data_IF_096660685922
#
_entry.id   IF_096660685922
#
_cell.length_a   1.000
_cell.length_b   1.000
_cell.length_c   1.000
_cell.angle_alpha   90.00
_cell.angle_beta   90.00
_cell.angle_gamma   90.00
#
_symmetry.space_group_name_H-M   'P 1'
#
loop_
_entity.id
_entity.type
_entity.pdbx_description
1 polymer ?
#
# COMPACT_ATOMS: atom_id res chain seq x y z
N UNK A 1 23.53 -9.31 -36.32
CA UNK A 1 22.40 -8.84 -37.27
C UNK A 1 21.25 -10.26 -36.97
N UNK A 2 20.33 -10.19 -35.89
CA UNK A 2 19.20 -10.92 -35.71
C UNK A 2 18.38 -11.11 -36.57
N UNK A 3 17.95 -12.12 -37.23
CA UNK A 3 16.72 -12.33 -37.82
C UNK A 3 15.13 -11.84 -37.53
N UNK A 4 14.18 -10.86 -38.02
CA UNK A 4 12.85 -10.86 -37.30
C UNK A 4 12.41 -11.93 -37.40
N UNK A 5 11.74 -12.94 -36.76
CA UNK A 5 10.86 -14.01 -37.12
C UNK A 5 9.73 -13.47 -38.02
N UNK A 6 9.72 -13.85 -39.25
CA UNK A 6 8.74 -13.37 -40.50
C UNK A 6 7.11 -13.84 -40.00
N UNK A 7 6.95 -14.16 -38.62
CA UNK A 7 5.21 -14.52 -38.45
C UNK A 7 4.87 -13.70 -37.87
N UNK A 8 5.05 -12.62 -37.01
CA UNK A 8 4.53 -11.12 -36.74
C UNK A 8 3.74 -10.43 -37.14
N UNK A 9 4.10 -10.22 -38.57
CA UNK A 9 3.67 -9.19 -39.23
C UNK A 9 2.02 -9.26 -40.03
N UNK A 10 1.92 -10.31 -39.98
CA UNK A 10 0.34 -10.76 -40.60
C UNK A 10 -1.08 -10.72 -39.89
N UNK A 11 -0.66 -10.47 -38.88
CA UNK A 11 -1.85 -10.86 -37.49
C UNK A 11 -1.67 -9.20 -37.11
N UNK A 12 -0.28 -8.46 -36.58
CA UNK A 12 -0.76 -7.13 -36.38
C UNK A 12 -0.46 -6.17 -37.16
N UNK A 13 -0.72 -5.74 -38.14
CA UNK A 13 -0.27 -4.92 -38.77
C UNK A 13 0.29 -3.39 -38.10
N UNK A 14 -0.38 -3.16 -36.74
CA UNK A 14 0.01 -1.88 -36.39
C UNK A 14 1.19 -2.19 -35.47
N UNK A 15 2.20 -3.70 -35.32
CA UNK A 15 2.80 -4.26 -33.98
C UNK A 15 3.89 -3.26 -34.03
N UNK A 16 4.47 -2.61 -35.16
CA UNK A 16 5.72 -1.47 -35.35
C UNK A 16 5.21 -0.41 -34.33
N UNK A 17 4.25 -0.14 -34.38
CA UNK A 17 3.87 1.44 -34.21
C UNK A 17 3.43 1.07 -32.45
N UNK A 18 2.91 0.17 -31.78
CA UNK A 18 2.92 0.02 -30.60
C UNK A 18 4.09 -0.27 -30.02
N UNK A 19 5.25 -0.93 -30.41
CA UNK A 19 6.18 -1.07 -29.88
C UNK A 19 6.96 0.16 -30.02
N UNK A 20 6.99 0.88 -30.80
CA UNK A 20 7.50 2.28 -30.93
C UNK A 20 6.60 3.09 -29.68
N UNK A 21 5.58 2.83 -29.74
CA UNK A 21 5.15 3.78 -28.53
C UNK A 21 5.18 2.87 -27.29
N UNK A 22 5.94 1.64 -26.93
CA UNK A 22 5.59 0.89 -25.69
C UNK A 22 7.41 1.52 -25.03
N UNK A 23 8.07 2.72 -25.36
CA UNK A 23 9.38 2.84 -24.78
C UNK A 23 10.16 1.78 -24.29
N UNK A 24 10.26 0.39 -25.35
CA UNK A 24 10.99 -0.36 -25.22
C UNK A 24 12.71 0.38 -26.13
N UNK A 25 13.79 0.49 -25.20
CA UNK A 25 14.92 0.45 -24.82
C UNK A 25 15.87 -0.55 -24.32
N UNK A 26 15.08 -2.05 -24.72
CA UNK A 26 15.84 -2.77 -23.44
C UNK A 26 15.12 -4.18 -23.70
N UNK A 27 15.11 -5.48 -24.25
CA UNK A 27 14.34 -5.86 -24.72
C UNK A 27 14.37 -7.14 -23.22
N UNK A 28 13.72 -6.75 -22.15
CA UNK A 28 13.33 -7.10 -21.52
C UNK A 28 11.73 -7.13 -21.82
N UNK A 29 10.82 -8.47 -21.79
CA UNK A 29 9.08 -8.78 -21.56
C UNK A 29 8.88 -8.49 -20.09
N UNK A 30 9.06 -6.48 -19.62
CA UNK A 30 8.24 -6.43 -18.60
C UNK A 30 6.31 -6.28 -19.37
N UNK A 31 6.19 -7.21 -18.61
CA UNK A 31 4.82 -7.00 -19.24
C UNK A 31 4.20 -5.81 -19.37
N UNK A 32 3.12 -5.77 -20.49
CA UNK A 32 2.50 -3.97 -20.66
C UNK A 32 1.45 -3.68 -19.06
N UNK A 33 2.42 -2.90 -18.48
CA UNK A 33 1.75 -2.44 -17.56
C UNK A 33 1.05 -1.12 -17.98
N UNK A 34 -0.68 -1.14 -18.35
CA UNK A 34 -0.85 0.50 -18.23
C UNK A 34 -0.68 1.24 -17.56
N UNK A 35 -0.74 2.69 -18.59
CA UNK A 35 -0.51 3.86 -17.96
C UNK A 35 -1.18 3.97 -16.43
N UNK A 36 -2.46 2.96 -16.58
CA UNK A 36 -3.37 3.87 -15.42
C UNK A 36 -2.90 3.40 -14.11
N UNK A 37 -2.70 1.67 -14.18
CA UNK A 37 -1.77 1.00 -13.29
C UNK A 37 -0.27 1.58 -12.85
N UNK A 38 0.45 1.98 -13.86
CA UNK A 38 1.95 2.55 -13.61
C UNK A 38 1.47 4.13 -12.50
N UNK A 39 0.50 4.47 -12.95
CA UNK A 39 0.14 6.14 -12.71
C UNK A 39 -0.54 5.47 -10.59
N UNK A 40 -0.65 4.70 -10.65
CA UNK A 40 -1.70 4.43 -9.26
C UNK A 40 -0.67 3.53 -8.69
N UNK A 41 0.54 3.20 -9.11
CA UNK A 41 1.41 2.16 -8.12
C UNK A 41 2.23 3.36 -7.93
N UNK A 42 2.73 4.47 -9.22
CA UNK A 42 3.96 4.99 -8.14
C UNK A 42 2.97 6.00 -7.24
N UNK A 43 1.80 6.83 -7.35
CA UNK A 43 1.39 7.41 -6.32
C UNK A 43 1.21 6.64 -4.94
N UNK A 44 0.98 5.40 -5.10
CA UNK A 44 1.27 4.43 -4.15
C UNK A 44 2.14 4.26 -3.20
N UNK A 45 3.58 3.81 -4.20
CA UNK A 45 4.41 3.68 -3.53
C UNK A 45 5.04 5.45 -3.26
N UNK A 46 4.82 6.19 -3.78
CA UNK A 46 5.52 7.77 -3.34
C UNK A 46 4.65 7.61 -1.60
N UNK A 47 3.75 7.82 -1.59
CA UNK A 47 3.21 7.88 -0.41
C UNK A 47 3.37 7.37 0.86
N UNK A 48 3.47 5.54 0.38
CA UNK A 48 3.91 5.05 1.37
C UNK A 48 5.69 5.07 1.87
N UNK A 49 6.48 4.58 0.87
CA UNK A 49 7.64 5.18 0.55
C UNK A 49 8.41 6.64 1.75
N UNK A 50 8.01 7.46 1.26
CA UNK A 50 8.28 9.67 1.55
C UNK A 50 7.09 9.34 2.90
N UNK A 51 6.10 8.32 3.36
CA UNK A 51 5.29 8.47 4.73
C UNK A 51 4.62 9.55 4.21
N UNK A 52 4.27 9.92 3.29
CA UNK A 52 3.14 11.16 2.88
C UNK A 52 1.60 11.46 2.96
N UNK A 53 1.01 12.41 3.32
CA UNK A 53 -0.59 12.70 3.74
C UNK A 53 -0.96 11.88 2.09
N UNK A 54 -1.76 11.27 2.40
CA UNK A 54 -3.28 10.93 1.77
C UNK A 54 -3.60 11.78 0.64
N UNK A 55 -3.70 13.48 1.18
CA UNK A 55 -4.20 14.24 0.52
C UNK A 55 -3.03 14.91 -0.96
N UNK A 56 -1.77 14.12 -0.89
CA UNK A 56 -0.84 15.04 -1.81
C UNK A 56 -1.07 14.84 -3.05
N UNK A 57 -2.00 13.97 -3.40
CA UNK A 57 -2.77 14.16 -5.34
C UNK A 57 -3.30 15.02 -5.41
N UNK A 58 -4.20 15.38 -4.29
CA UNK A 58 -5.10 16.76 -4.78
C UNK A 58 -4.11 18.15 -4.52
N UNK A 59 -2.84 18.24 -3.69
CA UNK A 59 -1.68 19.47 -3.30
C UNK A 59 -1.81 19.80 -5.39
N UNK A 60 -2.03 21.14 -5.44
CA UNK A 60 -1.53 21.82 -6.80
C UNK A 60 0.32 22.01 -7.23
N UNK A 61 0.57 22.27 -5.80
CA UNK A 61 2.22 22.25 -5.77
C UNK A 61 2.91 20.59 -5.88
N UNK A 62 2.15 19.52 -5.42
CA UNK A 62 2.63 18.24 -5.68
C UNK A 62 2.25 17.86 -7.12
N UNK A 63 0.96 18.06 -7.84
CA UNK A 63 0.99 17.56 -9.05
C UNK A 63 1.94 18.52 -10.09
N UNK A 64 2.08 19.37 -9.99
CA UNK A 64 2.99 20.26 -10.58
C UNK A 64 4.44 19.67 -10.54
N UNK A 65 5.15 19.04 -9.91
CA UNK A 65 6.63 19.30 -9.65
C UNK A 65 6.30 17.46 -10.15
N UNK A 66 5.23 16.43 -9.55
CA UNK A 66 5.26 15.35 -9.72
C UNK A 66 5.38 14.63 -11.45
N UNK A 67 6.47 14.11 -11.58
CA UNK A 67 6.35 13.52 -13.14
C UNK A 67 5.46 12.30 -13.04
N UNK A 68 3.82 11.93 -12.42
CA UNK A 68 3.24 11.37 -12.92
C UNK A 68 1.84 11.27 -12.65
N UNK A 69 0.81 11.36 -13.51
CA UNK A 69 -0.26 11.42 -13.94
C UNK A 69 -0.66 11.87 -12.75
N UNK A 70 -1.91 13.39 -12.69
CA UNK A 70 -2.85 13.12 -11.40
C UNK A 70 -3.86 12.58 -11.05
N UNK A 71 -3.92 11.72 -9.69
CA UNK A 71 -5.10 10.75 -9.63
C UNK A 71 -5.75 12.05 -8.36
N UNK A 72 -7.00 11.72 -8.40
CA UNK A 72 -7.75 12.24 -6.77
C UNK A 72 -7.30 11.93 -5.11
N UNK A 73 -7.25 12.18 -4.38
CA UNK A 73 -7.40 11.40 -3.26
C UNK A 73 -8.28 10.15 -3.13
N UNK A 74 -9.53 10.57 -3.36
CA UNK A 74 -10.48 9.17 -3.46
C UNK A 74 -10.38 8.37 -4.38
N UNK A 75 -9.56 8.23 -5.35
CA UNK A 75 -8.63 7.22 -5.97
C UNK A 75 -7.63 7.01 -5.56
N UNK A 76 -6.56 7.26 -4.67
CA UNK A 76 -5.87 7.03 -3.99
C UNK A 76 -5.91 6.21 -2.63
N UNK A 77 -6.84 6.51 -2.10
CA UNK A 77 -7.59 5.96 -0.59
C UNK A 77 -8.47 4.96 -0.83
N UNK A 78 -9.30 5.01 -2.44
CA UNK A 78 -9.96 3.90 -2.95
C UNK A 78 -8.27 2.42 -3.36
N UNK A 79 -7.67 3.09 -3.84
CA UNK A 79 -6.48 2.07 -3.91
C UNK A 79 -5.41 1.46 -2.67
N UNK A 80 -5.17 2.81 -2.33
CA UNK A 80 -4.76 2.26 -0.38
C UNK A 80 -5.69 1.23 -0.11
N UNK A 81 -7.33 0.89 -0.09
CA UNK A 81 -7.97 0.05 0.70
C UNK A 81 -7.71 -1.36 -0.19
N UNK A 82 -7.06 -1.45 -1.56
CA UNK A 82 -7.65 -2.90 -1.89
C UNK A 82 -6.16 -3.20 -1.48
N UNK A 83 -4.75 -2.36 -1.97
CA UNK A 83 -3.41 -2.28 -1.42
C UNK A 83 -3.60 -3.54 0.37
N UNK A 84 -4.31 -3.00 1.08
CA UNK A 84 -4.63 -3.37 2.57
C UNK A 84 -5.31 -4.57 2.68
N UNK A 85 -5.90 -5.08 1.95
CA UNK A 85 -6.80 -6.21 1.27
C UNK A 85 -5.69 -7.21 1.03
N UNK A 86 -5.21 -7.12 -0.23
CA UNK A 86 -4.12 -7.83 -0.51
C UNK A 86 -3.20 -8.00 0.37
N UNK A 87 -2.49 -7.45 1.27
CA UNK A 87 -1.83 -7.62 2.03
C UNK A 87 -1.94 -8.21 3.28
N UNK A 88 -3.66 -7.79 3.81
CA UNK A 88 -3.92 -8.68 4.62
C UNK A 88 -3.78 -10.43 4.23
N UNK A 89 -4.50 -10.64 2.88
CA UNK A 89 -4.39 -12.36 2.11
C UNK A 89 -3.31 -12.72 2.41
N UNK A 90 -1.83 -12.11 1.73
CA UNK A 90 -0.45 -12.12 1.84
C UNK A 90 -0.49 -12.54 3.67
N UNK A 91 -0.63 -11.66 4.45
CA UNK A 91 0.13 -11.90 5.89
C UNK A 91 -0.72 -13.40 6.32
N UNK A 92 -2.44 -13.39 5.85
CA UNK A 92 -2.81 -13.84 6.70
C UNK A 92 -2.18 -16.03 6.15
N UNK A 93 -1.67 -15.59 4.57
CA UNK A 93 -0.92 -17.24 4.14
C UNK A 93 0.27 -17.78 4.98
N UNK A 94 0.72 -16.28 4.87
CA UNK A 94 2.43 -16.54 5.98
C UNK A 94 2.16 -17.02 7.81
N UNK A 95 1.16 -16.35 7.83
CA UNK A 95 0.95 -16.32 9.13
C UNK A 95 0.57 -18.12 10.21
N UNK A 96 1.70 -18.37 10.74
CA UNK A 96 1.20 -20.11 11.69
C UNK A 96 -0.16 -19.85 12.34
N UNK A 97 -0.36 -20.87 12.48
CA UNK A 97 -1.63 -21.53 13.37
C UNK A 97 -0.98 -21.14 14.49
N UNK A 98 -0.17 -20.82 15.11
CA UNK A 98 0.47 -20.20 16.78
C UNK A 98 1.77 -19.47 16.10
N UNK A 99 1.19 -18.05 17.20
CA UNK A 99 1.97 -16.98 16.52
C UNK A 99 1.79 -16.07 18.36
N UNK A 100 3.01 -15.74 18.37
CA UNK A 100 2.97 -14.44 19.78
C UNK A 100 2.28 -13.52 19.46
N UNK A 101 1.84 -13.01 20.15
CA UNK A 101 1.34 -11.46 19.99
C UNK A 101 2.36 -10.61 21.14
N UNK A 102 2.73 -9.06 20.42
CA UNK A 102 3.43 -7.97 21.07
C UNK A 102 2.70 -6.62 20.79
N UNK A 103 2.62 -5.93 22.02
CA UNK A 103 2.44 -5.39 21.90
C UNK A 103 3.76 -3.84 21.90
N UNK A 104 3.16 -2.69 21.39
CA UNK A 104 4.53 -1.67 21.73
C UNK A 104 3.82 0.05 21.39
N UNK A 105 4.29 0.37 22.29
CA UNK A 105 3.84 1.91 22.57
C UNK A 105 4.26 2.58 22.11
N UNK A 106 3.23 3.39 20.66
CA UNK A 106 3.92 4.22 19.91
C UNK A 106 3.27 5.50 20.37
N UNK A 107 3.80 6.60 20.10
CA UNK A 107 3.05 8.00 20.15
C UNK A 107 3.97 8.71 18.58
N UNK A 108 3.13 9.77 18.03
CA UNK A 108 3.21 10.04 17.50
C UNK A 108 2.70 11.60 16.85
N UNK A 109 3.54 12.80 17.76
CA UNK A 109 2.97 13.83 18.15
C UNK A 109 2.21 14.30 19.84
N UNK A 110 1.09 14.23 19.48
CA UNK A 110 0.29 14.23 20.98
C UNK A 110 -0.21 12.65 20.67
N UNK A 111 -0.70 12.35 19.78
CA UNK A 111 -1.58 10.76 19.67
C UNK A 111 -0.83 9.72 20.34
N UNK A 112 -1.42 8.57 21.28
CA UNK A 112 -0.73 7.61 21.14
C UNK A 112 -1.67 6.50 20.60
N UNK A 113 -0.54 5.72 20.51
CA UNK A 113 -1.03 4.65 19.73
C UNK A 113 -0.84 3.13 20.77
N UNK A 114 -1.14 1.97 20.30
CA UNK A 114 -0.52 0.67 20.18
C UNK A 114 -0.56 -0.47 19.34
N UNK A 115 0.43 0.02 18.87
CA UNK A 115 0.81 -1.24 17.68
C UNK A 115 0.65 -2.88 18.31
N UNK A 116 0.04 -3.44 17.74
CA UNK A 116 -0.22 -4.83 17.93
C UNK A 116 0.79 -5.98 16.92
N UNK A 117 1.65 -6.29 17.32
CA UNK A 117 2.33 -7.70 15.76
C UNK A 117 2.11 -9.24 16.24
N UNK A 118 2.19 -9.52 15.03
CA UNK A 118 2.33 -10.64 15.05
C UNK A 118 4.07 -11.41 15.10
N UNK A 119 4.54 -12.82 15.90
CA UNK A 119 5.96 -12.98 16.27
C UNK A 119 5.86 -14.24 16.14
N UNK A 120 6.63 -14.83 14.56
CA UNK A 120 6.88 -16.01 15.17
C UNK A 120 8.12 -16.04 14.30
N UNK A 121 8.09 -17.93 14.04
CA UNK A 121 9.89 -18.40 13.55
C UNK A 121 9.05 -18.65 12.44
N UNK A 122 9.95 -18.07 11.58
CA UNK A 122 9.82 -18.82 10.02
C UNK A 122 11.22 -19.20 9.38
N UNK A 123 11.59 -20.04 8.93
CA UNK A 123 12.74 -20.20 8.14
C UNK A 123 14.04 -20.23 8.99
N UNK A 124 13.79 -20.37 10.35
CA UNK A 124 14.91 -20.41 11.20
C UNK A 124 15.39 -19.14 11.91
N UNK A 125 14.29 -18.26 11.52
CA UNK A 125 14.40 -16.34 12.16
C UNK A 125 12.96 -16.52 12.54
N UNK A 126 13.32 -15.46 13.82
CA UNK A 126 11.76 -14.76 14.08
C UNK A 126 11.87 -13.84 13.25
N UNK A 127 10.22 -13.75 12.85
CA UNK A 127 9.73 -12.88 11.86
C UNK A 127 8.65 -11.90 12.75
N UNK A 128 7.97 -10.58 12.31
CA UNK A 128 8.31 -9.48 13.05
C UNK A 128 7.02 -9.21 12.14
N UNK A 129 5.07 -9.13 12.07
CA UNK A 129 4.36 -8.55 11.37
C UNK A 129 3.81 -7.63 12.21
N UNK A 130 3.69 -6.45 11.44
CA UNK A 130 2.47 -5.16 12.40
C UNK A 130 0.74 -5.89 11.51
N UNK A 131 0.02 -6.11 12.53
CA UNK A 131 -1.44 -6.51 12.42
C UNK A 131 -1.84 -5.44 12.43
N UNK A 132 -1.98 -4.67 13.77
CA UNK A 132 -3.22 -2.84 13.96
C UNK A 132 -2.15 -1.89 14.25
N UNK A 133 -2.30 -0.84 14.58
CA UNK A 133 -1.64 0.29 14.89
C UNK A 133 -2.69 1.40 15.61
N UNK A 134 -4.16 0.58 16.26
CA UNK A 134 -5.30 1.64 16.64
C UNK A 134 -4.62 2.90 17.46
N UNK A 135 -5.20 4.11 17.77
CA UNK A 135 -4.87 4.96 18.69
C UNK A 135 -5.31 4.52 20.20
N UNK A 136 -4.74 5.19 21.13
CA UNK A 136 -4.96 5.09 22.39
C UNK A 136 -6.20 6.18 22.20
N UNK A 137 -7.47 5.64 22.77
CA UNK A 137 -8.76 6.56 23.20
C UNK A 137 -8.08 6.85 24.96
N UNK A 138 -7.67 8.02 25.07
CA UNK A 138 -7.47 8.78 26.44
C UNK A 138 -9.04 9.29 26.71
N UNK A 139 -9.53 8.08 27.93
CA UNK A 139 -10.60 8.48 28.39
C UNK A 139 -10.49 9.90 29.27
N UNK A 140 -9.85 10.50 29.14
CA UNK A 140 -9.77 12.25 29.71
C UNK A 140 -11.82 12.57 29.43
N UNK A 141 -12.70 11.54 29.99
CA UNK A 141 -13.96 12.39 30.62
C UNK A 141 -14.54 11.10 30.76
N UNK A 142 -14.39 10.44 32.03
CA UNK A 142 -15.09 9.41 32.43
C UNK A 142 -15.14 10.13 34.21
N UNK A 143 -16.23 10.48 34.77
CA UNK A 143 -16.31 11.23 35.59
C UNK A 143 -16.50 9.57 36.93
N UNK A 144 -15.59 9.33 37.26
CA UNK A 144 -15.32 7.85 37.76
C UNK A 144 -16.14 8.04 39.50
N UNK A 145 -17.46 8.48 39.14
CA UNK A 145 -18.32 8.56 39.97
C UNK A 145 -19.04 7.13 40.30
N UNK A 146 -19.00 6.44 41.40
CA UNK A 146 -19.65 5.31 41.75
C UNK A 146 -20.83 5.17 40.59
N UNK A 147 -22.04 6.25 41.00
CA UNK A 147 -23.09 6.04 40.05
C UNK A 147 -23.50 5.40 38.62
N UNK A 148 -22.16 6.08 38.15
CA UNK A 148 -21.73 5.75 36.35
C UNK A 148 -21.62 4.41 36.33
N UNK A 149 -21.23 3.38 37.19
CA UNK A 149 -20.84 2.01 37.07
C UNK A 149 -22.29 1.44 37.37
N UNK A 150 -23.06 1.91 38.09
CA UNK A 150 -24.47 1.65 38.30
C UNK A 150 -25.72 1.34 36.51
N UNK A 151 -25.33 2.54 35.85
CA UNK A 151 -25.52 2.42 34.24
C UNK A 151 -25.77 1.47 33.53
N UNK A 152 -24.25 0.69 33.51
CA UNK A 152 -24.15 -0.06 32.56
C UNK A 152 -24.39 -1.74 33.54
N UNK A 153 -24.80 -1.83 34.33
CA UNK A 153 -25.66 -2.86 34.67
C UNK A 153 -27.02 -3.21 34.12
#
# INVERSE_FOLDING_TARGET
>A
MVPTPAFTNKQHPNFAAEIANSGVAGGTLIGFVDKKSQTVYSWVDGVVSCKLLFSFPDDTTVVTYASVSPISTETLVKYMGLLTKAVEEIVAAILLEKFGIVFDRSTFRSEHYVAVFAVFAHDGKMEKILLAMPPLVDDEVMVHSAPAHVAFL
#
